data_IF_518671362008
#
_entry.id   IF_518671362008
#
_cell.length_a   1.000
_cell.length_b   1.000
_cell.length_c   1.000
_cell.angle_alpha   90.00
_cell.angle_beta   90.00
_cell.angle_gamma   90.00
#
_symmetry.space_group_name_H-M   'P 1'
#
loop_
_entity.id
_entity.type
_entity.pdbx_description
1 polymer ?
#
# COMPACT_ATOMS: atom_id res chain seq x y z
N UNK A 1 -28.07 -30.99 -35.68
CA UNK A 1 -27.80 -31.61 -34.67
C UNK A 1 -26.11 -31.38 -34.08
N UNK A 2 -26.44 -29.92 -33.20
CA UNK A 2 -25.21 -28.81 -33.47
C UNK A 2 -25.12 -28.81 -31.75
N UNK A 3 -24.51 -29.69 -30.95
CA UNK A 3 -24.30 -29.66 -29.62
C UNK A 3 -23.27 -28.32 -29.15
N UNK A 4 -23.78 -27.65 -29.23
CA UNK A 4 -22.87 -25.97 -28.17
C UNK A 4 -22.34 -26.77 -27.57
N UNK A 5 -20.77 -26.62 -27.32
CA UNK A 5 -19.77 -27.04 -26.14
C UNK A 5 -20.02 -25.72 -25.44
N UNK A 6 -20.48 -26.36 -24.01
CA UNK A 6 -20.50 -25.08 -22.91
C UNK A 6 -19.06 -24.63 -22.45
N UNK A 7 -18.60 -23.83 -22.91
CA UNK A 7 -17.40 -23.24 -22.04
C UNK A 7 -17.47 -22.80 -20.66
N UNK A 8 -17.28 -23.79 -19.58
CA UNK A 8 -17.28 -23.48 -18.71
C UNK A 8 -16.10 -22.81 -17.77
N UNK A 9 -16.72 -21.53 -17.81
CA UNK A 9 -16.00 -20.39 -17.41
C UNK A 9 -15.89 -20.46 -15.81
N UNK A 10 -14.65 -21.28 -15.55
CA UNK A 10 -14.30 -21.26 -13.74
C UNK A 10 -14.50 -20.15 -13.19
N UNK A 11 -15.44 -19.65 -12.70
CA UNK A 11 -15.85 -18.19 -12.01
C UNK A 11 -15.42 -18.67 -10.37
N UNK A 12 -14.32 -18.43 -10.17
CA UNK A 12 -13.28 -18.81 -9.22
C UNK A 12 -14.10 -17.40 -8.06
N UNK A 13 -14.52 -18.07 -6.81
CA UNK A 13 -15.12 -17.37 -5.97
C UNK A 13 -14.08 -15.98 -5.85
N UNK A 14 -14.58 -14.57 -6.20
CA UNK A 14 -13.58 -13.22 -5.77
C UNK A 14 -13.41 -13.42 -4.31
N UNK A 15 -11.99 -13.31 -4.22
CA UNK A 15 -10.97 -13.18 -2.88
C UNK A 15 -11.75 -11.73 -1.70
N UNK A 16 -11.62 -12.31 -0.66
CA UNK A 16 -12.04 -11.36 0.42
C UNK A 16 -11.72 -9.41 -0.28
N UNK A 17 -10.04 -9.83 -0.65
CA UNK A 17 -9.43 -8.59 -1.33
C UNK A 17 -10.27 -8.21 -2.49
N UNK A 18 -10.91 -9.11 -3.34
CA UNK A 18 -11.36 -8.29 -4.58
C UNK A 18 -12.96 -8.04 -4.09
N UNK A 19 -13.63 -8.53 -2.99
CA UNK A 19 -15.05 -8.27 -2.29
C UNK A 19 -14.36 -6.97 -1.86
N UNK A 20 -14.15 -6.95 -1.27
CA UNK A 20 -13.63 -5.56 0.07
C UNK A 20 -13.25 -4.22 -0.60
N UNK A 21 -12.35 -4.35 -1.09
CA UNK A 21 -11.52 -3.53 -1.51
C UNK A 21 -10.78 -3.18 -3.04
N UNK A 22 -11.28 -1.98 -3.50
CA UNK A 22 -10.36 -1.80 -4.76
C UNK A 22 -8.92 -1.07 -4.37
N UNK A 23 -8.47 -2.04 -5.57
CA UNK A 23 -6.91 -1.75 -5.31
C UNK A 23 -6.33 0.02 -6.60
N UNK A 24 -5.56 0.67 -6.03
CA UNK A 24 -5.43 1.52 -6.65
C UNK A 24 -3.61 1.63 -6.96
N UNK A 25 -2.91 2.34 -7.80
CA UNK A 25 -1.92 2.21 -7.61
C UNK A 25 -0.92 3.66 -8.21
N UNK A 26 -0.02 3.55 -7.56
CA UNK A 26 0.90 5.07 -7.69
C UNK A 26 2.34 4.71 -8.06
N UNK A 27 2.78 5.10 -9.73
CA UNK A 27 3.91 5.09 -10.02
C UNK A 27 4.38 6.23 -9.59
N UNK A 28 6.04 6.30 -10.19
CA UNK A 28 6.70 7.34 -9.83
C UNK A 28 6.77 8.32 -8.93
N UNK A 29 6.79 7.52 -7.35
CA UNK A 29 6.44 8.65 -6.53
C UNK A 29 8.30 9.74 -6.14
N UNK A 30 7.71 10.95 -6.27
CA UNK A 30 9.28 12.07 -6.47
C UNK A 30 10.37 11.58 -7.93
N UNK A 31 9.68 11.20 -9.05
CA UNK A 31 10.60 10.81 -10.21
C UNK A 31 11.76 9.65 -9.85
N UNK A 32 11.43 9.20 -8.91
CA UNK A 32 12.38 7.56 -8.76
C UNK A 32 11.69 6.52 -9.50
N UNK A 33 12.28 6.18 -10.53
CA UNK A 33 11.61 5.47 -11.05
C UNK A 33 11.36 3.83 -10.41
N UNK A 34 10.30 3.26 -10.74
CA UNK A 34 9.69 1.79 -9.54
C UNK A 34 9.74 2.06 -8.25
N UNK A 35 9.54 2.84 -7.82
CA UNK A 35 8.79 3.10 -6.41
C UNK A 35 7.84 2.83 -6.32
N UNK A 36 7.07 1.91 -6.96
CA UNK A 36 5.74 1.62 -6.91
C UNK A 36 4.80 1.23 -5.70
N UNK A 37 3.27 1.88 -5.73
CA UNK A 37 2.74 2.19 -4.41
C UNK A 37 1.34 1.05 -4.44
N UNK A 38 0.54 0.62 -3.68
CA UNK A 38 -0.33 -0.16 -4.12
C UNK A 38 -1.30 0.07 -3.16
N UNK A 39 -1.84 0.60 -3.30
CA UNK A 39 -3.29 1.43 -1.62
C UNK A 39 -4.74 0.70 -2.17
N UNK A 40 -5.09 0.01 -1.39
CA UNK A 40 -6.44 -1.14 -1.04
C UNK A 40 -7.39 0.28 -0.84
N UNK A 41 -8.04 -0.02 -0.71
CA UNK A 41 -9.24 1.19 -0.50
C UNK A 41 -10.20 0.44 -0.38
N UNK A 42 -10.71 -0.27 1.10
CA UNK A 42 -12.21 -0.64 1.23
C UNK A 42 -12.99 0.17 1.14
N UNK A 43 -14.27 -0.52 1.49
CA UNK A 43 -15.66 -0.01 0.66
C UNK A 43 -16.25 1.09 2.04
N UNK A 44 -15.90 0.90 3.29
CA UNK A 44 -15.45 1.74 4.33
C UNK A 44 -15.15 3.21 4.11
N UNK A 45 -14.47 2.94 2.95
CA UNK A 45 -12.84 4.21 2.84
C UNK A 45 -11.72 4.33 3.46
N UNK A 46 -11.55 3.12 4.14
CA UNK A 46 -10.13 2.87 4.72
C UNK A 46 -9.06 2.66 3.57
N UNK A 47 -8.00 2.68 4.03
CA UNK A 47 -6.76 3.02 2.49
C UNK A 47 -5.84 2.11 3.24
N UNK A 48 -5.62 0.79 2.88
CA UNK A 48 -4.43 0.21 3.29
C UNK A 48 -3.35 0.29 2.44
N UNK A 49 -2.04 0.99 2.65
CA UNK A 49 -0.97 1.27 1.91
C UNK A 49 -0.14 -0.08 2.14
N UNK A 50 0.32 -0.31 0.78
CA UNK A 50 1.81 -1.27 0.79
C UNK A 50 2.25 -1.37 -0.34
N UNK A 51 3.36 -2.13 -0.53
CA UNK A 51 4.04 -2.52 -1.93
C UNK A 51 2.92 -2.90 -3.15
N UNK A 52 3.67 -2.27 -4.51
CA UNK A 52 3.20 -2.67 -5.64
C UNK A 52 3.75 -4.01 -6.12
N UNK A 53 3.33 -5.19 -6.73
CA UNK A 53 4.23 -6.29 -6.75
C UNK A 53 5.38 -5.90 -8.07
N UNK A 54 5.52 -4.58 -8.60
CA UNK A 54 6.47 -4.08 -9.18
C UNK A 54 7.48 -3.33 -8.93
N UNK A 55 7.41 -3.58 -7.57
CA UNK A 55 8.28 -2.71 -6.44
C UNK A 55 9.72 -3.68 -6.47
N UNK A 56 11.24 -2.58 -6.88
CA UNK A 56 12.38 -3.27 -6.66
C UNK A 56 12.28 -4.01 -5.39
N UNK A 57 11.77 -4.04 -4.22
CA UNK A 57 11.96 -4.72 -3.14
C UNK A 57 11.03 -6.13 -3.34
N UNK A 58 10.47 -6.10 -3.84
CA UNK A 58 9.27 -7.66 -4.42
C UNK A 58 10.12 -7.98 -5.46
N UNK A 59 10.26 -7.53 -6.31
CA UNK A 59 10.84 -7.68 -7.69
C UNK A 59 12.02 -8.86 -8.04
N UNK A 60 13.15 -8.06 -7.33
CA UNK A 60 14.24 -8.80 -7.26
C UNK A 60 14.65 -9.90 -5.87
N UNK A 61 13.19 -9.94 -5.60
CA UNK A 61 13.54 -10.67 -3.81
C UNK A 61 14.26 -10.74 -3.10
N UNK A 62 14.98 -9.60 -2.86
CA UNK A 62 15.78 -9.06 -1.67
C UNK A 62 15.28 -8.96 -0.79
N UNK A 63 16.34 -9.84 0.28
CA UNK A 63 16.16 -10.05 1.97
C UNK A 63 15.96 -8.52 2.17
N UNK A 64 15.37 -7.84 3.22
CA UNK A 64 14.59 -7.07 3.74
C UNK A 64 15.84 -7.45 5.09
N UNK A 65 16.29 -6.22 5.03
CA UNK A 65 17.61 -5.88 6.52
C UNK A 65 16.66 -5.56 7.41
N UNK A 66 16.19 -4.15 7.69
CA UNK A 66 15.17 -3.62 8.24
C UNK A 66 14.34 -2.67 8.05
N UNK A 67 13.51 -2.41 8.85
CA UNK A 67 12.47 -1.61 7.96
C UNK A 67 12.39 -0.58 9.55
N UNK A 68 12.55 1.32 8.51
CA UNK A 68 12.49 1.85 10.21
C UNK A 68 11.12 2.94 10.31
N UNK A 69 10.22 3.20 10.62
CA UNK A 69 9.06 4.13 11.04
C UNK A 69 9.31 5.27 11.26
N UNK A 70 10.87 5.69 11.86
CA UNK A 70 11.38 7.14 12.56
C UNK A 70 11.59 7.73 11.58
N UNK A 71 11.03 8.35 10.81
CA UNK A 71 11.31 9.44 9.57
C UNK A 71 12.19 10.89 9.91
N UNK A 72 12.16 11.08 11.23
CA UNK A 72 12.87 12.09 11.62
C UNK A 72 12.96 12.28 13.00
N UNK A 73 14.15 12.86 13.49
CA UNK A 73 14.41 12.84 14.83
C UNK A 73 13.01 13.40 15.81
N UNK A 74 12.17 13.97 15.77
CA UNK A 74 10.68 14.47 16.20
C UNK A 74 10.03 13.97 15.44
N UNK A 75 10.14 12.95 14.80
CA UNK A 75 8.70 12.28 14.64
C UNK A 75 8.40 10.83 14.02
N UNK A 76 8.21 10.23 14.86
CA UNK A 76 8.12 8.80 14.80
C UNK A 76 6.82 8.29 14.60
N UNK A 77 6.51 7.68 13.54
CA UNK A 77 5.18 7.05 13.48
C UNK A 77 4.73 6.27 14.07
N UNK A 78 5.32 5.43 15.11
CA UNK A 78 4.58 4.71 15.83
C UNK A 78 4.15 5.36 17.35
N UNK A 79 4.88 6.33 17.57
CA UNK A 79 3.97 7.19 18.61
C UNK A 79 2.34 7.20 18.47
N UNK A 80 1.86 7.34 16.90
CA UNK A 80 0.51 7.56 17.01
C UNK A 80 -0.58 6.70 17.09
N UNK A 81 -1.01 6.93 18.93
CA UNK A 81 -1.61 6.34 19.34
C UNK A 81 -3.32 7.37 19.08
N UNK A 82 -4.11 6.33 18.41
CA UNK A 82 -5.02 6.85 17.80
C UNK A 82 -6.22 6.83 18.71
N UNK A 83 -7.57 7.29 19.34
CA UNK A 83 -7.88 7.64 20.08
C UNK A 83 -9.30 7.81 19.90
N UNK A 84 -10.39 7.37 20.69
CA UNK A 84 -12.06 7.75 20.62
C UNK A 84 -12.55 7.60 18.96
N UNK A 85 -13.85 8.13 19.38
CA UNK A 85 -14.59 8.02 18.23
C UNK A 85 -14.31 9.03 17.19
N UNK A 86 -13.56 9.90 17.56
CA UNK A 86 -13.12 11.43 16.65
C UNK A 86 -11.74 10.65 15.78
N UNK A 87 -11.48 9.80 16.09
CA UNK A 87 -9.69 9.26 16.14
C UNK A 87 -8.49 10.66 16.26
N UNK A 88 -9.12 10.92 17.45
CA UNK A 88 -8.31 11.74 18.67
C UNK A 88 -6.72 11.00 18.42
N UNK A 89 -5.63 12.21 17.98
CA UNK A 89 -4.06 11.63 18.51
C UNK A 89 -3.53 10.92 16.66
N UNK A 90 -4.59 10.45 16.19
CA UNK A 90 -3.88 10.25 14.76
C UNK A 90 -3.30 11.48 14.06
N UNK A 91 -2.05 11.66 13.61
CA UNK A 91 -1.47 12.15 12.70
C UNK A 91 -1.60 12.17 11.22
N UNK A 92 -2.14 13.66 11.01
CA UNK A 92 -2.13 13.47 9.61
C UNK A 92 -1.02 13.83 8.60
N UNK A 93 -1.47 13.16 7.83
CA UNK A 93 0.11 12.45 7.16
C UNK A 93 -0.55 12.98 5.10
N UNK A 94 0.64 13.44 4.33
CA UNK A 94 0.12 14.33 3.38
C UNK A 94 0.51 12.85 2.19
N UNK A 95 -0.13 12.99 0.89
CA UNK A 95 0.33 12.14 -0.54
C UNK A 95 1.66 11.98 0.03
N UNK A 96 3.02 13.28 -0.19
CA UNK A 96 4.06 13.04 -0.50
C UNK A 96 4.86 12.68 1.10
N UNK A 97 4.26 12.56 2.20
CA UNK A 97 4.60 11.90 3.49
C UNK A 97 5.35 10.65 3.54
N UNK A 98 6.63 10.87 4.17
CA UNK A 98 7.04 9.33 4.20
C UNK A 98 6.67 8.83 5.47
N UNK A 99 6.45 7.25 5.20
CA UNK A 99 5.49 6.58 6.20
C UNK A 99 6.84 5.66 6.55
N UNK A 100 7.83 4.96 5.83
CA UNK A 100 9.10 4.10 6.71
C UNK A 100 10.19 4.13 5.14
N UNK A 101 11.22 3.88 5.89
CA UNK A 101 12.28 3.56 5.41
C UNK A 101 12.70 1.95 5.41
N UNK A 102 12.81 1.36 4.09
CA UNK A 102 13.32 -0.24 4.06
C UNK A 102 14.53 0.14 3.70
N UNK A 103 15.60 -0.89 4.53
CA UNK A 103 16.54 -1.54 4.08
C UNK A 103 16.93 -2.64 3.43
N UNK A 104 17.15 -2.81 2.67
CA UNK A 104 17.62 -4.05 1.73
C UNK A 104 19.29 -4.78 2.52
N UNK A 105 19.50 -6.15 2.46
CA UNK A 105 20.49 -6.46 2.65
C UNK A 105 22.20 -5.96 1.29
N UNK A 106 21.88 -5.64 0.35
CA UNK A 106 22.18 -4.84 -0.23
C UNK A 106 22.46 -3.41 0.03
N UNK A 107 22.71 -3.05 1.31
CA UNK A 107 22.67 -1.75 1.55
C UNK A 107 21.61 -0.51 1.13
N UNK A 108 20.88 -0.73 0.01
CA UNK A 108 20.12 0.02 -0.52
C UNK A 108 18.93 -0.14 -0.03
N UNK A 109 18.63 1.81 0.34
CA UNK A 109 17.56 2.00 0.79
C UNK A 109 16.14 2.39 0.16
N UNK A 110 15.07 2.43 0.29
CA UNK A 110 13.95 2.69 -0.36
C UNK A 110 12.87 3.28 0.94
N UNK A 111 12.49 4.48 -0.02
CA UNK A 111 11.51 5.09 1.52
C UNK A 111 10.12 5.38 0.53
N UNK A 112 9.28 4.63 1.63
CA UNK A 112 7.98 4.24 1.32
C UNK A 112 7.29 5.58 1.84
N UNK A 113 6.23 6.30 0.92
CA UNK A 113 5.70 7.16 0.87
C UNK A 113 3.91 6.90 1.20
N UNK A 114 3.02 7.89 1.33
CA UNK A 114 1.69 7.81 2.28
C UNK A 114 0.90 7.64 0.55
N UNK A 115 1.35 7.82 -0.14
CA UNK A 115 0.83 8.56 -1.69
C UNK A 115 -0.65 8.88 -1.33
N UNK A 116 -1.46 9.22 -0.44
CA UNK A 116 -2.62 9.74 0.18
C UNK A 116 -2.68 10.72 1.07
N UNK A 117 -3.39 11.45 1.09
CA UNK A 117 -3.75 12.51 2.38
C UNK A 117 -4.80 11.99 3.39
N UNK A 118 -4.59 11.80 4.48
CA UNK A 118 -5.49 11.41 5.71
C UNK A 118 -5.05 11.24 7.11
N UNK A 119 -5.55 10.67 8.07
CA UNK A 119 -5.21 10.47 9.13
C UNK A 119 -4.73 9.23 9.25
N UNK A 120 -3.55 8.86 9.82
CA UNK A 120 -2.62 7.65 10.22
C UNK A 120 -3.54 7.34 10.90
N UNK A 121 -4.12 5.56 10.86
CA UNK A 121 -4.64 4.82 12.37
C UNK A 121 -3.85 4.21 12.64
N UNK A 122 -2.80 3.58 11.43
CA UNK A 122 -2.16 2.13 12.45
C UNK A 122 -0.54 2.29 11.53
N UNK A 123 0.63 1.46 12.14
CA UNK A 123 1.44 1.23 11.28
C UNK A 123 1.58 -0.40 11.69
N UNK A 124 2.04 -1.28 10.56
CA UNK A 124 2.42 -2.54 10.76
C UNK A 124 3.28 -2.86 11.62
N UNK A 125 3.33 -3.37 12.92
CA UNK A 125 4.52 -3.84 14.06
C UNK A 125 5.50 -4.58 13.34
N UNK A 126 4.48 -5.62 12.91
CA UNK A 126 4.69 -7.03 12.62
C UNK A 126 6.10 -7.29 11.90
N UNK A 127 6.01 -6.54 10.54
CA UNK A 127 6.52 -6.52 9.85
C UNK A 127 8.57 -5.67 10.11
N UNK A 128 8.40 -5.02 11.28
CA UNK A 128 9.69 -4.98 11.96
C UNK A 128 10.20 -6.32 12.63
N UNK A 129 9.66 -7.31 13.07
CA UNK A 129 10.02 -8.64 13.42
C UNK A 129 10.22 -9.09 12.35
N UNK A 130 9.15 -9.45 11.68
CA UNK A 130 9.21 -10.57 10.49
C UNK A 130 9.09 -9.65 9.88
N UNK A 131 10.16 -9.47 8.56
CA UNK A 131 9.97 -8.61 7.27
C UNK A 131 9.75 -9.40 5.98
N UNK A 132 9.69 -10.50 6.00
CA UNK A 132 9.35 -11.52 5.12
C UNK A 132 7.85 -11.61 4.71
N UNK A 133 6.96 -11.18 5.63
CA UNK A 133 5.30 -10.94 5.65
C UNK A 133 5.41 -10.23 4.53
N UNK A 134 6.25 -8.91 4.04
CA UNK A 134 6.05 -7.93 3.53
C UNK A 134 5.93 -8.35 1.99
N UNK A 135 6.69 -9.35 1.95
CA UNK A 135 7.49 -9.97 0.48
C UNK A 135 6.61 -11.51 0.37
N UNK A 136 6.17 -12.09 0.82
CA UNK A 136 5.32 -13.12 1.06
C UNK A 136 3.84 -12.77 0.84
N UNK A 137 3.07 -11.89 1.69
CA UNK A 137 2.04 -11.64 1.55
C UNK A 137 1.74 -9.74 1.84
N UNK A 138 2.27 -9.23 0.68
CA UNK A 138 1.97 -7.55 0.81
C UNK A 138 0.72 -6.93 1.17
N UNK A 139 -0.47 -8.14 0.55
CA UNK A 139 -1.56 -7.78 0.29
C UNK A 139 -2.33 -7.85 1.52
N UNK A 140 -2.04 -8.79 2.51
CA UNK A 140 -2.88 -9.09 3.79
C UNK A 140 -2.26 -8.94 4.62
N UNK A 141 -1.26 -9.62 5.38
CA UNK A 141 -0.40 -9.30 6.85
C UNK A 141 0.86 -8.57 6.50
N UNK A 142 1.24 -8.16 5.39
CA UNK A 142 2.53 -7.60 4.93
C UNK A 142 1.73 -5.83 4.78
N UNK A 143 1.15 -5.60 5.40
CA UNK A 143 0.63 -4.00 4.94
C UNK A 143 1.62 -3.17 5.77
N UNK A 144 2.18 -2.06 5.07
CA UNK A 144 2.79 -1.42 5.64
C UNK A 144 2.25 -0.27 7.05
N UNK A 145 0.85 0.58 6.51
CA UNK A 145 -0.10 1.57 6.79
C UNK A 145 -1.52 1.32 6.82
N UNK A 146 -2.49 2.36 7.64
CA UNK A 146 -3.22 1.82 7.28
C UNK A 146 -3.88 3.73 7.92
N UNK A 147 -4.67 4.08 6.84
CA UNK A 147 -4.64 5.72 6.22
C UNK A 147 -6.00 6.02 6.68
N UNK A 148 -6.58 6.83 7.09
CA UNK A 148 -8.29 7.13 6.87
C UNK A 148 -8.34 8.48 6.17
N UNK A 149 -8.71 8.64 5.00
CA UNK A 149 -9.18 9.99 4.38
C UNK A 149 -10.10 10.86 4.83
N UNK A 150 -10.13 11.85 4.79
CA UNK A 150 -10.90 12.72 5.17
C UNK A 150 -12.67 12.54 4.26
N UNK A 151 -13.74 12.39 4.42
CA UNK A 151 -14.51 12.01 3.38
C UNK A 151 -14.81 12.61 2.42
N UNK A 152 -14.98 14.28 2.60
CA UNK A 152 -14.97 15.20 1.54
C UNK A 152 -13.76 14.52 -0.24
N UNK A 153 -12.77 14.44 0.88
CA UNK A 153 -11.02 14.68 0.12
C UNK A 153 -11.12 12.78 -0.42
N UNK A 154 -11.70 12.09 0.01
CA UNK A 154 -11.76 10.53 0.03
C UNK A 154 -12.62 10.03 -1.95
N UNK A 155 -13.20 10.85 -2.44
CA UNK A 155 -13.36 11.30 -3.97
C UNK A 155 -12.02 11.36 -4.75
N UNK A 156 -11.52 12.07 -4.74
CA UNK A 156 -10.55 13.42 -4.86
C UNK A 156 -8.88 12.61 -4.89
N UNK A 157 -8.88 12.06 -3.66
CA UNK A 157 -7.43 10.37 -3.67
C UNK A 157 -7.48 9.61 -4.67
N UNK A 158 -8.39 9.07 -5.27
CA UNK A 158 -8.36 8.14 -6.14
C UNK A 158 -8.17 8.84 -7.82
N UNK A 159 -9.01 10.20 -7.85
CA UNK A 159 -8.26 10.90 -9.02
C UNK A 159 -6.46 11.28 -9.32
N UNK A 160 -5.72 11.10 -8.20
CA UNK A 160 -4.59 11.02 -8.39
C UNK A 160 -3.59 9.72 -8.20
N UNK A 161 -4.32 8.35 -8.47
CA UNK A 161 -4.15 6.99 -8.12
C UNK A 161 -4.27 6.60 -9.23
N UNK A 162 -3.63 5.54 -9.70
CA UNK A 162 -3.82 4.71 -11.16
C UNK A 162 -4.39 3.49 -11.14
N UNK A 163 -5.68 2.89 -11.89
CA UNK A 163 -5.92 1.83 -11.82
C UNK A 163 -4.98 0.88 -11.86
N UNK A 164 -5.67 -0.55 -12.32
CA UNK A 164 -4.60 -1.75 -12.49
C UNK A 164 -4.12 -1.39 -13.88
N UNK A 165 -5.01 -1.38 -14.77
CA UNK A 165 -5.01 -1.28 -16.30
C UNK A 165 -4.13 -0.12 -16.58
N UNK A 166 -3.79 1.11 -15.97
CA UNK A 166 -3.33 2.26 -16.28
C UNK A 166 -2.02 2.03 -16.07
N UNK A 167 -1.91 1.61 -14.51
CA UNK A 167 -0.48 1.28 -14.55
C UNK A 167 0.20 0.05 -14.83
N UNK A 168 -0.43 -1.18 -15.65
CA UNK A 168 0.24 -1.76 -16.25
C UNK A 168 0.30 -1.56 -17.82
N UNK A 169 -0.03 0.02 -17.90
CA UNK A 169 0.42 0.74 -19.23
C UNK A 169 1.36 1.58 -19.12
N UNK A 170 1.79 1.94 -17.83
CA UNK A 170 2.62 2.65 -17.37
C UNK A 170 4.42 1.83 -17.02
N UNK A 171 4.20 0.39 -16.76
CA UNK A 171 5.17 -0.57 -15.89
C UNK A 171 5.46 -1.14 -17.44
N UNK A 172 4.78 -1.40 -18.56
CA UNK A 172 4.94 -1.86 -19.47
C UNK A 172 5.82 -1.21 -21.04
N UNK A 173 6.00 0.08 -20.54
CA UNK A 173 6.66 1.07 -21.25
C UNK A 173 8.23 1.15 -20.82
#
# INVERSE_FOLDING_TARGET
MDCVEQKDTEATAPSVIDRYYTRWFRADMKGKPCEDHCILQHSNRLCVVTLAETHPVLQNGRAIKSINYQISNCCSRLNNKVSGKSKRGGQFVTDFAPLCRITCMDETEYTIYSCIRGRLLEVNESILETPTLLLEKPFTEGYIAVILPKFEESKSITENLLSREEFESVVSK
#
